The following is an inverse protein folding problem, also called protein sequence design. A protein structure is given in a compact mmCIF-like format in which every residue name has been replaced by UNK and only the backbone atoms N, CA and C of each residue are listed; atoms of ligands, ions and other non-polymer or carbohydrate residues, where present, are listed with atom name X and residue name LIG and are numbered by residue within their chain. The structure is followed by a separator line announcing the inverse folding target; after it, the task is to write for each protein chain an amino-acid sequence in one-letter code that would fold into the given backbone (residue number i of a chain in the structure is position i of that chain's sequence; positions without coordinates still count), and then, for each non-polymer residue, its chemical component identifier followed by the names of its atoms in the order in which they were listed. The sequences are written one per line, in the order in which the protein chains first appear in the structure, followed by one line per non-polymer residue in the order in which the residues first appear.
data_IF_311908795294
#
_entry.id   IF_311908795294
#
_cell.length_a   1.000
_cell.length_b   1.000
_cell.length_c   1.000
_cell.angle_alpha   90.00
_cell.angle_beta   90.00
_cell.angle_gamma   90.00
#
_symmetry.space_group_name_H-M   'P 1'
#
loop_
_entity.id
_entity.type
_entity.pdbx_description
1 polymer ?
#
# COMPACT_ATOMS: atom_id res chain seq x y z
N UNK A 1 17.16 -3.52 -18.23
CA UNK A 1 16.16 -4.15 -17.82
C UNK A 1 15.71 -3.26 -16.89
N UNK A 2 14.07 -3.18 -16.53
CA UNK A 2 13.67 -2.61 -15.29
C UNK A 2 14.24 -3.81 -14.20
N UNK A 3 14.42 -2.83 -12.98
CA UNK A 3 15.10 -3.63 -11.75
C UNK A 3 13.56 -3.30 -10.70
N UNK A 4 13.54 -3.27 -9.80
CA UNK A 4 12.67 -3.36 -8.14
C UNK A 4 13.17 -2.00 -7.89
N UNK A 5 14.47 -1.41 -7.98
CA UNK A 5 14.83 -0.20 -7.50
C UNK A 5 13.87 0.88 -8.50
N UNK A 6 14.49 0.56 -9.51
CA UNK A 6 13.04 1.53 -10.85
C UNK A 6 11.79 1.74 -10.39
N UNK A 7 10.70 0.49 -9.59
CA UNK A 7 9.99 0.97 -9.45
C UNK A 7 9.59 1.02 -7.91
N UNK A 8 10.51 0.79 -7.21
CA UNK A 8 10.33 1.65 -5.58
C UNK A 8 10.29 3.36 -6.13
N UNK A 9 12.03 3.87 -7.21
CA UNK A 9 11.89 5.24 -7.45
C UNK A 9 11.04 5.99 -8.11
N UNK A 10 10.38 4.84 -8.85
CA UNK A 10 8.96 5.77 -9.70
C UNK A 10 7.95 5.97 -9.07
N UNK A 11 7.54 4.71 -7.64
CA UNK A 11 6.33 4.56 -6.79
C UNK A 11 6.70 5.73 -5.49
N UNK A 12 7.27 6.09 -4.88
CA UNK A 12 7.87 6.87 -4.16
C UNK A 12 8.96 8.03 -4.03
N UNK A 13 8.53 8.82 -5.16
CA UNK A 13 9.75 10.45 -5.75
C UNK A 13 10.05 11.06 -4.73
N UNK A 14 9.07 10.88 -3.69
CA UNK A 14 9.37 11.83 -2.50
C UNK A 14 10.14 11.14 -1.29
N UNK A 15 10.50 9.91 -1.35
CA UNK A 15 11.85 9.35 -0.64
C UNK A 15 10.59 9.49 1.21
N UNK A 16 11.65 9.60 2.04
CA UNK A 16 11.23 8.74 3.43
C UNK A 16 10.70 9.78 4.26
N UNK A 17 11.30 11.31 4.06
CA UNK A 17 10.86 12.48 4.74
C UNK A 17 10.23 13.61 3.73
N UNK A 18 8.87 12.99 3.45
CA UNK A 18 8.40 14.50 2.09
C UNK A 18 8.17 15.44 3.13
N UNK A 19 7.61 16.31 2.37
CA UNK A 19 7.01 17.62 2.68
C UNK A 19 5.40 17.38 2.42
N UNK A 20 4.70 17.88 3.77
CA UNK A 20 3.42 17.39 3.77
C UNK A 20 2.08 17.57 2.64
N UNK A 21 2.40 18.65 2.07
CA UNK A 21 1.57 19.00 0.52
C UNK A 21 2.09 18.34 -0.37
N UNK A 22 3.74 17.96 -0.67
CA UNK A 22 3.79 16.92 -1.48
C UNK A 22 3.84 15.67 -1.37
N UNK A 23 3.57 15.40 -0.17
CA UNK A 23 3.41 13.53 0.46
C UNK A 23 1.53 13.20 0.30
N UNK A 24 0.70 14.25 0.19
CA UNK A 24 -0.59 13.94 -0.15
C UNK A 24 -0.66 14.18 -1.39
N UNK A 25 -0.23 15.02 -2.15
CA UNK A 25 0.17 15.31 -3.89
C UNK A 25 0.27 13.76 -4.44
N UNK A 26 1.16 13.12 -3.47
CA UNK A 26 1.82 11.89 -4.34
C UNK A 26 0.88 10.68 -3.71
N UNK A 27 0.11 10.73 -2.75
CA UNK A 27 -0.66 9.77 -2.79
C UNK A 27 -2.11 9.93 -3.37
N UNK A 28 -2.33 10.78 -3.63
CA UNK A 28 -3.38 11.34 -4.81
C UNK A 28 -3.23 11.19 -5.77
N UNK A 29 -1.90 11.21 -6.28
CA UNK A 29 -0.97 10.87 -8.06
C UNK A 29 -1.26 9.11 -7.90
N UNK A 30 -0.88 8.62 -7.04
CA UNK A 30 -0.83 6.47 -6.86
C UNK A 30 -2.12 6.26 -6.92
N UNK A 31 -3.11 6.90 -5.89
CA UNK A 31 -4.24 6.06 -5.85
C UNK A 31 -5.69 6.79 -6.36
N UNK A 32 -5.17 7.47 -6.90
CA UNK A 32 -6.51 8.52 -7.78
C UNK A 32 -6.29 8.80 -9.16
N UNK A 33 -5.39 7.66 -10.07
CA UNK A 33 -4.99 7.45 -11.48
C UNK A 33 -4.14 8.16 -11.84
N UNK A 34 -4.11 9.18 -11.48
CA UNK A 34 -2.54 10.04 -11.59
C UNK A 34 -1.00 9.23 -12.32
N UNK A 35 -0.83 7.96 -11.34
CA UNK A 35 0.16 7.34 -12.44
C UNK A 35 -0.21 6.38 -13.52
N UNK A 36 -1.64 6.30 -13.28
CA UNK A 36 -2.20 5.20 -14.22
C UNK A 36 -1.12 5.50 -15.71
N UNK A 37 -1.62 6.77 -16.32
CA UNK A 37 -0.64 7.27 -17.62
C UNK A 37 0.64 6.48 -17.93
N UNK A 38 1.25 7.22 -16.90
CA UNK A 38 3.21 6.59 -17.06
C UNK A 38 3.02 4.76 -16.60
N UNK A 39 2.18 4.33 -15.85
CA UNK A 39 2.13 2.46 -15.49
C UNK A 39 1.79 2.04 -17.33
N UNK A 40 0.67 2.61 -17.68
CA UNK A 40 0.47 2.27 -18.94
C UNK A 40 1.56 1.94 -19.98
N UNK A 41 2.29 3.28 -19.90
CA UNK A 41 3.03 3.38 -21.09
C UNK A 41 4.32 2.83 -20.82
N UNK A 42 5.26 2.37 -19.89
CA UNK A 42 6.15 2.25 -18.91
C UNK A 42 6.25 0.20 -18.51
N UNK A 43 5.41 0.24 -17.59
CA UNK A 43 5.57 -0.70 -16.98
C UNK A 43 4.70 -1.92 -17.49
N UNK A 44 3.77 -1.92 -18.46
CA UNK A 44 2.77 -2.97 -18.76
C UNK A 44 3.17 -4.72 -18.90
N UNK A 45 4.30 -4.37 -20.19
CA UNK A 45 5.13 -5.60 -20.35
C UNK A 45 5.87 -6.06 -19.27
N UNK A 46 6.12 -5.26 -17.87
CA UNK A 46 6.69 -5.82 -16.95
C UNK A 46 5.74 -6.62 -16.09
N UNK A 47 4.39 -5.93 -16.13
CA UNK A 47 3.36 -6.46 -15.17
C UNK A 47 2.83 -7.55 -15.62
N UNK A 48 2.85 -7.73 -17.00
CA UNK A 48 2.78 -9.02 -17.83
C UNK A 48 3.72 -10.23 -17.20
N UNK A 49 4.79 -9.67 -17.51
CA UNK A 49 5.99 -10.98 -16.85
C UNK A 49 5.93 -10.92 -15.41
N UNK A 50 5.32 -10.20 -14.74
CA UNK A 50 5.54 -10.58 -13.28
C UNK A 50 4.05 -11.43 -12.93
N UNK A 51 3.14 -11.16 -14.32
CA UNK A 51 1.68 -11.91 -13.70
C UNK A 51 1.96 -13.56 -13.93
N UNK A 52 2.89 -13.59 -14.92
CA UNK A 52 3.48 -14.71 -15.49
C UNK A 52 4.44 -15.68 -14.26
N UNK A 53 4.92 -14.93 -13.41
CA UNK A 53 5.85 -15.62 -12.73
C UNK A 53 7.16 -15.35 -13.08
N UNK A 54 7.77 -14.55 -13.95
CA UNK A 54 9.15 -14.74 -14.78
C UNK A 54 9.41 -13.43 -13.68
N UNK A 55 9.30 -12.86 -12.53
CA UNK A 55 10.21 -11.67 -11.84
C UNK A 55 9.58 -12.46 -10.56
N UNK A 56 9.44 -13.69 -10.12
CA UNK A 56 9.44 -13.89 -8.83
C UNK A 56 10.65 -14.00 -7.85
N UNK A 57 11.78 -14.32 -8.42
CA UNK A 57 13.17 -13.99 -7.87
C UNK A 57 13.06 -12.77 -6.98
N UNK A 58 12.26 -11.55 -7.79
CA UNK A 58 12.65 -10.30 -6.63
C UNK A 58 11.94 -10.56 -5.58
N UNK A 59 11.52 -11.40 -5.21
CA UNK A 59 10.71 -11.75 -3.45
C UNK A 59 11.61 -12.45 -2.76
N UNK A 60 12.84 -12.41 -3.22
CA UNK A 60 14.37 -12.86 -2.02
C UNK A 60 14.85 -11.82 -1.52
N UNK A 61 14.18 -10.28 -1.55
CA UNK A 61 14.66 -9.44 -0.96
C UNK A 61 13.67 -8.51 -0.23
N UNK A 62 13.78 -7.83 0.92
CA UNK A 62 12.71 -6.89 1.05
C UNK A 62 11.71 -5.99 0.20
N UNK A 63 12.81 -5.58 -0.64
CA UNK A 63 12.52 -4.27 -1.54
C UNK A 63 11.89 -4.89 -2.65
N UNK A 64 12.93 -6.04 -2.86
CA UNK A 64 12.34 -6.89 -4.30
C UNK A 64 10.81 -7.14 -4.11
N UNK A 65 10.68 -7.87 -3.09
CA UNK A 65 9.04 -8.48 -2.47
C UNK A 65 8.28 -7.26 -2.65
N UNK A 66 8.71 -5.91 -2.20
CA UNK A 66 7.68 -4.38 -2.49
C UNK A 66 7.44 -4.09 -3.62
N UNK A 67 8.43 -4.17 -4.47
CA UNK A 67 8.14 -3.61 -5.68
C UNK A 67 7.37 -5.03 -6.44
N UNK A 68 7.75 -5.93 -6.37
CA UNK A 68 6.71 -6.70 -7.30
C UNK A 68 5.11 -7.14 -6.58
N UNK A 69 5.01 -6.82 -5.17
CA UNK A 69 3.72 -6.38 -4.77
C UNK A 69 3.11 -4.89 -5.39
N UNK A 70 3.92 -4.43 -5.64
CA UNK A 70 2.84 -2.88 -6.02
C UNK A 70 2.89 -3.47 -7.61
N UNK A 71 3.70 -4.18 -8.03
CA UNK A 71 3.36 -4.28 -10.12
C UNK A 71 2.42 -4.96 -9.97
N UNK A 72 2.42 -6.49 -9.03
CA UNK A 72 0.49 -6.80 -8.59
C UNK A 72 -0.64 -6.33 -8.91
N UNK A 73 -0.44 -5.67 -7.74
CA UNK A 73 -1.42 -5.21 -6.57
C UNK A 73 -1.34 -3.47 -7.45
N UNK A 74 -1.10 -3.18 -7.82
CA UNK A 74 -1.29 -1.31 -8.13
C UNK A 74 -1.53 -1.01 -9.36
N UNK A 75 -0.23 -1.81 -10.68
CA UNK A 75 -0.43 -1.11 -11.66
C UNK A 75 -1.20 -2.05 -12.83
N UNK A 76 -1.87 -2.99 -12.22
CA UNK A 76 -3.35 -4.26 -13.11
C UNK A 76 -4.21 -2.80 -12.81
N UNK A 77 -4.60 -2.28 -11.73
CA UNK A 77 -5.70 -1.43 -11.58
C UNK A 77 -5.86 -0.08 -12.71
N UNK A 78 -4.76 -0.05 -13.48
CA UNK A 78 -4.77 1.14 -14.15
C UNK A 78 -4.54 0.67 -15.90
N UNK A 79 -3.94 -1.04 -15.66
CA UNK A 79 -3.08 -1.02 -16.88
C UNK A 79 -4.76 -2.26 -17.33
N UNK A 80 -5.68 -2.75 -16.55
CA UNK A 80 -6.68 -3.72 -16.83
C UNK A 80 -7.86 -2.66 -16.73
N UNK A 81 -8.03 -1.19 -16.38
CA UNK A 81 -9.20 -0.58 -15.54
C UNK A 81 -10.39 -1.15 -16.18
N UNK A 82 -11.53 -1.62 -15.54
CA UNK A 82 -13.04 -2.15 -15.89
C UNK A 82 -12.94 -3.34 -16.50
N UNK A 83 -11.79 -4.11 -16.65
CA UNK A 83 -11.85 -5.22 -16.44
C UNK A 83 -11.87 -6.05 -15.46
N UNK A 84 -11.93 -7.97 -15.08
CA UNK A 84 -11.42 -8.65 -14.74
C UNK A 84 -9.45 -8.53 -14.37
N UNK A 85 -9.44 -8.24 -15.09
CA UNK A 85 -7.51 -8.75 -15.41
C UNK A 85 -6.93 -7.42 -14.43
N UNK A 86 -8.17 -6.44 -13.96
CA UNK A 86 -7.45 -5.50 -13.03
C UNK A 86 -7.12 -6.80 -11.60
N UNK A 87 -7.53 -7.51 -11.14
CA UNK A 87 -8.03 -8.42 -9.82
C UNK A 87 -7.25 -9.45 -9.88
N UNK A 88 -7.12 -10.04 -11.34
CA UNK A 88 -6.51 -11.37 -11.65
C UNK A 88 -5.64 -11.42 -10.48
N UNK A 89 -4.49 -10.79 -10.03
CA UNK A 89 -3.03 -11.07 -9.85
C UNK A 89 -3.54 -10.39 -8.04
N UNK A 90 -4.34 -10.35 -7.54
CA UNK A 90 -4.44 -10.17 -6.54
C UNK A 90 -4.33 -11.11 -5.52
N UNK A 91 -4.61 -12.80 -5.85
CA UNK A 91 -3.99 -13.45 -5.23
C UNK A 91 -2.40 -13.63 -4.53
N UNK A 92 -1.76 -13.58 -6.04
CA UNK A 92 -0.72 -13.56 -5.99
C UNK A 92 0.33 -12.38 -5.13
N UNK A 93 -0.26 -11.41 -5.43
CA UNK A 93 0.07 -10.18 -4.59
C UNK A 93 -0.40 -10.83 -2.63
N UNK A 94 -1.53 -11.13 -2.49
CA UNK A 94 -1.25 -11.51 -1.22
C UNK A 94 -0.72 -12.46 -0.60
N UNK A 95 -0.34 -13.42 -1.34
CA UNK A 95 0.61 -14.37 -1.18
C UNK A 95 1.94 -13.90 -0.69
N UNK A 96 2.58 -12.90 -1.56
CA UNK A 96 3.82 -12.39 -1.31
C UNK A 96 3.78 -11.60 0.25
N UNK A 97 2.49 -11.04 -0.24
CA UNK A 97 2.08 -10.04 1.29
C UNK A 97 2.49 -10.97 2.44
N UNK A 98 1.69 -11.68 2.79
CA UNK A 98 1.28 -13.02 3.71
C UNK A 98 3.09 -13.76 4.11
N UNK A 99 3.81 -14.01 2.87
CA UNK A 99 4.92 -14.65 3.79
C UNK A 99 5.76 -13.60 3.68
N UNK A 100 5.63 -12.47 3.34
CA UNK A 100 7.12 -11.31 3.51
C UNK A 100 6.64 -10.80 5.33
N UNK A 101 5.17 -11.44 5.67
CA UNK A 101 5.39 -11.18 7.45
C UNK A 101 5.84 -12.27 7.58
N UNK A 102 5.90 -13.25 7.26
CA UNK A 102 6.25 -14.38 8.00
C UNK A 102 7.72 -14.78 7.96
N UNK A 103 8.17 -14.31 6.40
CA UNK A 103 9.49 -14.39 6.52
C UNK A 103 10.74 -13.14 7.33
N UNK A 104 9.76 -12.34 8.10
CA UNK A 104 10.63 -11.25 8.44
C UNK A 104 10.78 -9.98 7.35
N UNK A 105 10.60 -10.19 6.21
CA UNK A 105 10.80 -8.72 4.98
C UNK A 105 9.55 -7.91 5.85
N UNK A 106 8.60 -7.69 6.06
CA UNK A 106 7.78 -6.70 6.40
C UNK A 106 8.66 -5.54 6.88
N UNK A 107 9.57 -6.59 8.45
CA UNK A 107 9.99 -5.77 9.72
C UNK A 107 10.93 -5.17 9.06
N UNK A 108 11.77 -5.75 8.28
CA UNK A 108 12.72 -5.21 7.38
C UNK A 108 12.74 -3.76 7.00
N UNK A 109 11.91 -3.54 6.57
CA UNK A 109 11.04 -2.14 5.77
C UNK A 109 11.37 -1.19 6.45
N UNK A 110 12.46 -0.38 6.38
CA UNK A 110 12.55 0.93 6.83
C UNK A 110 11.46 1.77 6.93
N UNK A 111 10.82 1.88 6.15
CA UNK A 111 9.73 2.51 6.06
C UNK A 111 8.66 2.58 5.99
N UNK A 112 7.77 4.01 7.09
CA UNK A 112 6.33 3.76 7.14
C UNK A 112 5.22 3.55 6.51
N UNK A 113 5.92 4.33 4.73
CA UNK A 113 5.28 4.29 3.13
C UNK A 113 5.57 3.27 3.04
N UNK A 114 6.94 2.57 3.05
CA UNK A 114 7.01 0.92 2.38
C UNK A 114 6.04 -0.01 2.98
N UNK A 115 5.62 -0.09 4.78
CA UNK A 115 4.73 -0.99 5.06
C UNK A 115 3.55 -0.57 4.48
N UNK A 116 3.36 0.83 4.66
CA UNK A 116 1.89 0.86 3.86
C UNK A 116 1.31 0.59 2.71
N UNK A 117 2.26 0.63 1.81
CA UNK A 117 2.46 -0.12 0.40
C UNK A 117 2.09 -1.32 0.53
N UNK A 118 2.88 -2.25 1.55
CA UNK A 118 3.32 -3.51 1.51
C UNK A 118 1.77 -4.64 1.98
N UNK A 119 0.66 -4.16 2.57
CA UNK A 119 -0.21 -4.17 3.48
C UNK A 119 -1.33 -3.94 2.34
N UNK A 120 -1.28 -3.27 1.32
CA UNK A 120 -1.87 -3.19 0.69
C UNK A 120 -3.40 -4.57 0.07
N UNK A 121 -2.52 -5.48 -0.31
CA UNK A 121 -3.38 -6.75 -0.59
C UNK A 121 -4.35 -7.32 -0.02
N UNK A 122 -3.37 -6.85 1.18
CA UNK A 122 -4.41 -7.46 3.00
C UNK A 122 -6.33 -7.11 2.20
N UNK A 123 -6.13 -5.58 1.90
CA UNK A 123 -7.46 -5.04 1.41
C UNK A 123 -8.23 -5.52 0.54
N UNK A 124 -7.40 -6.18 -0.35
CA UNK A 124 -7.64 -5.48 -1.79
C UNK A 124 -8.41 -7.13 -1.81
N UNK A 125 -8.06 -8.24 -0.80
CA UNK A 125 -8.29 -9.56 -1.67
C UNK A 125 -9.75 -9.95 -1.39
N UNK A 126 -10.35 -11.28 -2.09
CA UNK A 126 -11.09 -11.62 -1.70
C UNK A 126 -11.16 -13.36 -1.35
N UNK A 127 -11.03 -13.54 -0.09
CA UNK A 127 -10.82 -14.71 0.37
C UNK A 127 -11.46 -15.00 1.74
N UNK A 128 -11.43 -16.54 1.97
CA UNK A 128 -12.23 -16.71 3.37
C UNK A 128 -11.49 -16.63 4.37
N UNK A 129 -10.05 -15.93 4.38
CA UNK A 129 -9.79 -15.55 5.62
C UNK A 129 -9.57 -13.41 5.36
N UNK A 130 -10.24 -13.08 5.19
CA UNK A 130 -10.51 -11.84 4.33
C UNK A 130 -10.62 -10.44 5.59
N UNK A 131 -11.48 -11.16 6.21
CA UNK A 131 -11.63 -10.45 7.70
C UNK A 131 -10.54 -10.41 8.32
N UNK A 132 -9.67 -11.56 8.84
CA UNK A 132 -8.61 -11.42 9.24
C UNK A 132 -7.24 -10.90 8.43
N UNK A 133 -7.20 -10.84 7.49
CA UNK A 133 -6.46 -9.72 6.58
C UNK A 133 -6.85 -8.25 6.58
N UNK A 134 -7.81 -8.31 7.11
CA UNK A 134 -8.65 -6.80 6.87
C UNK A 134 -8.22 -5.90 8.71
N UNK A 135 -8.39 -6.72 10.01
CA UNK A 135 -8.02 -6.37 11.00
C UNK A 135 -6.38 -6.58 11.04
N UNK A 136 -5.33 -7.82 10.75
CA UNK A 136 -4.08 -7.07 10.14
C UNK A 136 -3.92 -6.10 9.71
N UNK A 137 -4.04 -5.41 8.57
CA UNK A 137 -4.50 -4.15 7.74
C UNK A 137 -4.39 -2.82 8.76
N UNK A 138 -5.95 -3.13 9.33
CA UNK A 138 -6.01 -1.82 10.56
C UNK A 138 -4.68 -1.86 11.45
N UNK A 139 -4.38 -2.93 12.01
CA UNK A 139 -3.10 -3.06 12.58
C UNK A 139 -2.00 -2.22 12.50
N UNK A 140 -1.24 -2.57 11.31
CA UNK A 140 -0.30 -2.38 10.25
C UNK A 140 -0.69 -0.78 10.35
N UNK A 141 -1.75 -0.35 9.71
CA UNK A 141 -2.62 0.92 9.48
C UNK A 141 -2.01 2.17 10.84
N UNK A 142 -2.71 1.81 12.02
CA UNK A 142 -2.79 2.17 13.32
C UNK A 142 -0.66 2.23 13.93
N UNK A 143 -0.32 1.20 13.20
CA UNK A 143 1.47 1.01 13.79
C UNK A 143 1.88 2.34 12.95
N UNK A 144 1.80 2.51 11.85
CA UNK A 144 2.07 3.11 10.97
C UNK A 144 1.67 4.58 11.44
N UNK A 145 0.46 4.93 11.59
CA UNK A 145 -0.15 6.32 12.27
C UNK A 145 1.00 6.28 12.92
N UNK A 146 1.31 6.11 14.31
CA UNK A 146 1.94 5.92 15.43
C UNK A 146 3.51 6.40 15.28
N UNK A 147 3.81 5.81 14.14
CA UNK A 147 5.37 5.84 13.96
C UNK A 147 5.88 7.01 13.14
N UNK A 148 4.75 7.46 12.46
CA UNK A 148 4.86 8.54 11.33
C UNK A 148 5.17 9.73 12.33
N UNK A 149 5.96 10.85 11.46
CA UNK A 149 6.27 12.10 11.81
C UNK A 149 5.32 12.72 12.37
N UNK A 150 5.30 13.68 13.34
CA UNK A 150 4.18 14.50 13.76
C UNK A 150 3.50 15.46 12.55
N UNK A 151 4.13 15.53 11.73
CA UNK A 151 3.66 16.56 10.56
C UNK A 151 2.82 16.02 9.68
N UNK A 152 3.34 14.07 9.50
CA UNK A 152 2.32 13.72 8.38
C UNK A 152 1.37 12.55 9.10
N UNK A 153 1.58 12.55 10.63
CA UNK A 153 0.32 11.81 11.10
C UNK A 153 -0.84 11.49 10.40
N UNK A 154 -1.27 12.84 10.53
CA UNK A 154 -3.13 12.96 10.26
C UNK A 154 -2.95 12.60 8.65
N UNK A 155 -1.91 12.40 7.65
CA UNK A 155 -2.43 11.70 6.58
C UNK A 155 -2.63 10.55 6.40
N UNK A 156 -1.44 9.57 8.01
CA UNK A 156 -2.02 8.46 7.84
C UNK A 156 -3.84 7.77 9.07
N UNK A 157 -3.83 8.79 9.20
CA UNK A 157 -5.50 9.03 9.53
C UNK A 157 -6.70 7.93 8.70
N UNK A 158 -6.32 8.68 7.59
CA UNK A 158 -6.79 8.75 6.35
C UNK A 158 -6.66 6.96 6.36
N UNK A 159 -5.21 6.23 6.08
CA UNK A 159 -4.84 5.13 5.89
C UNK A 159 -4.96 4.20 6.63
N UNK A 160 -5.96 4.45 7.80
CA UNK A 160 -6.46 3.70 9.12
C UNK A 160 -8.16 3.29 8.85
N UNK A 161 -8.94 4.98 8.42
CA UNK A 161 -10.09 4.38 7.91
C UNK A 161 -10.61 3.54 7.00
N UNK A 162 -9.55 3.38 5.77
CA UNK A 162 -9.64 2.78 4.74
C UNK A 162 -10.03 1.16 4.98
N UNK A 163 -9.17 0.32 5.67
CA UNK A 163 -9.06 -0.82 5.85
C UNK A 163 -10.45 -1.02 6.34
N UNK A 164 -10.59 0.01 7.60
CA UNK A 164 -11.94 -0.06 8.49
C UNK A 164 -13.32 -0.35 7.63
N UNK A 165 -13.33 0.54 7.00
CA UNK A 165 -14.58 0.71 5.84
C UNK A 165 -14.55 -0.48 4.72
N UNK A 166 -13.26 -0.91 4.36
CA UNK A 166 -13.54 -2.07 3.72
C UNK A 166 -14.29 -3.42 4.70
N UNK A 167 -13.14 -3.25 5.88
CA UNK A 167 -14.26 -4.24 6.49
C UNK A 167 -15.03 -4.60 7.04
N UNK A 168 -16.05 -3.31 7.28
CA UNK A 168 -17.59 -2.89 6.65
C UNK A 168 -18.42 -3.41 5.77
N UNK A 169 -17.71 -3.61 4.75
CA UNK A 169 -18.35 -3.88 3.68
C UNK A 169 -17.94 -5.30 2.91
N UNK A 170 -16.85 -6.10 3.48
CA UNK A 170 -17.05 -7.41 3.38
C UNK A 170 -17.42 -7.99 4.73
N UNK A 171 -17.79 -7.54 5.94
CA UNK A 171 -18.63 -8.29 7.04
C UNK A 171 -19.97 -8.48 6.47
N UNK A 172 -20.36 -7.10 5.87
CA UNK A 172 -22.00 -6.74 5.70
C UNK A 172 -21.81 -7.71 4.42
N UNK A 173 -21.56 -7.94 3.01
CA UNK A 173 -21.42 -8.77 1.76
C UNK A 173 -20.41 -10.02 1.66
N UNK A 174 -19.36 -10.23 2.43
CA UNK A 174 -18.74 -10.92 2.33
C UNK A 174 -17.36 -11.07 1.18
N UNK A 175 -17.74 -9.95 0.13
CA UNK A 175 -16.80 -9.65 -0.97
C UNK A 175 -16.85 -7.50 -1.22
N UNK A 176 -15.85 -7.49 -2.03
CA UNK A 176 -16.45 -6.17 -2.62
C UNK A 176 -17.24 -6.17 -3.87
N UNK A 177 -18.31 -5.76 -3.38
CA UNK A 177 -19.16 -5.04 -4.35
C UNK A 177 -19.43 -4.66 -5.17
N UNK A 178 -18.68 -3.61 -5.13
CA UNK A 178 -18.47 -2.39 -6.62
C UNK A 178 -17.39 -3.62 -7.44
N UNK A 179 -16.84 -4.40 -7.40
CA UNK A 179 -16.35 -5.47 -8.48
C UNK A 179 -17.42 -6.16 -8.84
N UNK A 180 -18.91 -6.50 -8.79
CA UNK A 180 -19.71 -7.42 -9.37
C UNK A 180 -19.93 -7.12 -10.79
N UNK A 181 -20.40 -6.07 -10.94
CA UNK A 181 -20.43 -5.96 -12.94
C UNK A 181 -19.16 -6.51 -13.38
N UNK A 182 -17.94 -5.86 -13.10
CA UNK A 182 -16.97 -6.19 -13.73
C UNK A 182 -16.23 -7.69 -13.37
N UNK A 183 -16.64 -8.20 -12.77
CA UNK A 183 -16.80 -9.64 -12.70
C UNK A 183 -17.43 -10.74 -13.28
N UNK A 184 -18.69 -9.94 -12.91
CA UNK A 184 -20.04 -10.75 -14.89
C UNK A 184 -20.70 -11.48 -13.26
N UNK A 185 -20.85 -11.09 -11.69
CA UNK A 185 -21.63 -11.41 -10.70
C UNK A 185 -23.02 -10.60 -10.57
N UNK A 186 -24.01 -11.19 -10.26
CA UNK A 186 -25.35 -10.28 -9.92
C UNK A 186 -25.23 -9.56 -8.48
N UNK A 187 -25.52 -8.61 -8.41
CA UNK A 187 -25.53 -8.16 -6.97
C UNK A 187 -26.81 -8.29 -6.44
N UNK A 188 -26.75 -8.88 -5.28
CA UNK A 188 -28.56 -8.73 -4.38
C UNK A 188 -28.59 -7.34 -3.75
N UNK A 189 -30.27 -7.56 -3.94
CA UNK A 189 -30.73 -5.95 -3.66
C UNK A 189 -30.35 -5.33 -2.61
N UNK A 190 -29.77 -5.79 -1.85
CA UNK A 190 -28.74 -4.67 -0.17
C UNK A 190 -27.86 -4.79 -1.22
N UNK A 191 -26.99 -5.19 -1.82
CA UNK A 191 -24.99 -4.50 -2.61
C UNK A 191 -25.87 -3.80 -3.71
N UNK A 192 -26.94 -3.71 -4.10
CA UNK A 192 -27.62 -2.73 -5.72
C UNK A 192 -28.14 -1.19 -4.89
N UNK A 193 -28.52 -1.63 -3.52
CA UNK A 193 -29.23 -0.23 -2.78
C UNK A 193 -27.68 0.14 -2.15
N UNK A 194 -26.38 -0.66 -1.85
CA UNK A 194 -25.35 -0.04 -1.05
C UNK A 194 -24.93 0.75 -2.29
N UNK A 195 -24.39 -0.21 -3.67
CA UNK A 195 -23.89 0.45 -4.57
C UNK A 195 -24.34 1.56 -5.36
N UNK A 196 -25.95 1.94 -5.27
CA UNK A 196 -26.75 3.45 -6.00
C UNK A 196 -26.17 4.41 -4.91
N UNK A 197 -26.27 4.19 -3.46
CA UNK A 197 -25.30 5.43 -2.87
C UNK A 197 -24.16 5.52 -3.01
N UNK A 198 -23.41 5.39 -3.67
CA UNK A 198 -21.91 5.92 -4.39
C UNK A 198 -20.97 5.82 -3.59
N UNK A 199 -21.40 5.64 -2.27
CA UNK A 199 -19.97 5.71 -1.31
C UNK A 199 -19.44 4.53 -0.72
N UNK A 200 -18.20 4.88 -1.74
CA UNK A 200 -17.53 3.65 -1.45
C UNK A 200 -15.88 4.17 -1.08
N UNK A 201 -15.14 3.05 -0.40
CA UNK A 201 -14.09 3.41 0.51
C UNK A 201 -12.94 4.36 -0.73
N UNK A 202 -12.98 2.98 -1.44
CA UNK A 202 -11.89 3.20 -2.60
C UNK A 202 -11.97 4.66 -3.27
N UNK A 203 -13.30 5.40 -2.79
CA UNK A 203 -13.35 7.46 -3.74
C UNK A 203 -13.39 8.10 -2.68
N UNK A 204 -13.60 7.84 -1.35
CA UNK A 204 -12.69 8.74 0.13
C UNK A 204 -12.45 9.93 -0.59
N UNK A 205 -12.53 11.13 -0.82
CA UNK A 205 -12.06 12.47 -1.04
C UNK A 205 -10.62 12.30 0.02
N UNK A 206 -9.22 12.27 -0.32
CA UNK A 206 -8.60 12.51 0.21
C UNK A 206 -7.67 13.93 0.86
N UNK A 207 -8.18 14.70 -0.19
CA UNK A 207 -8.37 16.51 -0.01
C UNK A 207 -9.08 16.89 1.15
N UNK A 208 -10.14 16.41 0.84
CA UNK A 208 -11.43 16.77 1.81
C UNK A 208 -11.14 16.38 3.05
N UNK A 209 -10.08 15.34 3.32
CA UNK A 209 -9.75 14.66 4.62
C UNK A 209 -8.87 15.39 5.10
N UNK A 210 -8.02 16.10 4.71
CA UNK A 210 -6.72 16.73 4.93
C UNK A 210 -6.93 17.79 4.70
N UNK A 211 -8.25 18.61 4.43
CA UNK A 211 -8.50 20.00 4.51
C UNK A 211 -9.54 20.49 5.92
N UNK A 212 -10.76 19.57 5.78
CA UNK A 212 -11.44 19.58 7.09
C UNK A 212 -10.87 19.54 8.50
N UNK A 213 -9.34 19.00 8.29
CA UNK A 213 -8.71 18.77 9.56
C UNK A 213 -7.67 20.16 9.65
N UNK A 214 -7.17 20.64 8.21
CA UNK A 214 -6.41 22.26 8.55
C UNK A 214 -7.25 23.05 9.38
N UNK A 215 -8.88 23.17 8.87
CA UNK A 215 -9.50 24.28 9.50
C UNK A 215 -9.14 23.89 10.81
N UNK A 216 -9.34 23.05 11.71
CA UNK A 216 -8.99 22.63 12.97
C UNK A 216 -7.93 22.89 13.88
N UNK A 217 -6.64 23.08 12.54
CA UNK A 217 -5.46 22.89 12.77
C UNK A 217 -4.98 24.37 13.13
N UNK A 218 -5.59 25.05 12.60
CA UNK A 218 -5.53 26.75 11.94
C UNK A 218 -6.03 27.28 13.42
N UNK A 219 -7.06 26.81 14.17
CA UNK A 219 -7.71 26.71 15.48
C UNK A 219 -6.59 26.52 16.64
N UNK A 220 -5.80 25.81 16.31
CA UNK A 220 -4.80 25.18 17.05
C UNK A 220 -3.65 25.78 16.99
N UNK A 221 -2.46 25.82 15.65
CA UNK A 221 -1.41 26.82 15.62
C UNK A 221 -1.44 27.69 15.95
N UNK A 222 -2.44 28.92 15.80
CA UNK A 222 -2.78 30.05 16.41
C UNK A 222 -1.99 29.95 18.20
N UNK A 223 -1.72 29.03 18.51
CA UNK A 223 -1.16 28.60 19.98
C UNK A 223 0.10 28.65 20.16
N UNK A 224 1.18 27.83 19.46
CA UNK A 224 2.66 28.04 19.40
C UNK A 224 3.43 27.70 18.41
N UNK A 225 4.41 28.78 17.97
CA UNK A 225 5.23 28.87 16.93
C UNK A 225 6.82 28.72 17.91
N UNK A 226 7.74 28.22 16.93
CA UNK A 226 8.53 28.08 17.10
C UNK A 226 9.10 26.53 16.87
N UNK A 227 9.90 25.86 15.66
CA UNK A 227 10.66 26.70 14.33
C UNK A 227 12.12 25.49 14.25
N UNK A 228 12.20 25.38 13.20
CA UNK A 228 13.42 24.58 13.08
C UNK A 228 13.67 24.11 11.62
N UNK A 229 15.18 23.97 11.78
CA UNK A 229 15.74 24.19 10.05
C UNK A 229 15.80 22.63 9.68
N UNK A 230 16.30 22.66 8.31
CA UNK A 230 16.64 21.79 7.50
C UNK A 230 17.65 20.25 7.77
N UNK A 231 17.46 19.18 7.62
CA UNK A 231 18.35 18.09 7.10
C UNK A 231 18.11 16.67 6.14
N UNK A 232 19.55 16.64 6.09
CA UNK A 232 19.45 15.95 4.56
C UNK A 232 19.17 14.84 3.78
N UNK A 233 19.18 14.50 3.00
CA UNK A 233 18.63 13.88 2.08
C UNK A 233 19.36 12.49 1.91
N UNK A 234 18.76 11.06 2.17
CA UNK A 234 19.43 9.98 2.39
C UNK A 234 18.78 9.05 1.00
N UNK A 235 19.95 8.02 0.45
CA UNK A 235 19.22 6.84 -0.52
C UNK A 235 18.72 5.76 -0.35
N UNK A 236 17.13 6.05 -1.39
CA UNK A 236 16.25 4.94 -0.82
C UNK A 236 16.41 3.98 -0.50
N UNK A 237 16.98 3.60 -1.25
CA UNK A 237 17.28 1.06 -0.57
C UNK A 237 18.79 0.76 -0.66
N UNK A 238 19.73 1.93 -0.39
CA UNK A 238 21.14 1.36 -0.48
C UNK A 238 21.63 0.37 0.27
N UNK A 239 21.30 -0.52 1.81
CA UNK A 239 21.58 -1.16 2.12
C UNK A 239 20.77 -2.67 2.89
N UNK A 240 20.06 -2.67 2.24
CA UNK A 240 18.96 -3.92 2.30
C UNK A 240 19.61 -5.19 1.27
N UNK A 241 20.41 -4.87 0.56
CA UNK A 241 21.25 -6.18 -0.41
C UNK A 241 22.12 -6.66 -0.21
N UNK A 242 23.04 -6.72 1.06
CA UNK A 242 24.31 -7.09 1.55
C UNK A 242 24.09 -8.30 2.38
N UNK A 243 23.14 -9.20 2.45
CA UNK A 243 23.01 -10.20 3.26
C UNK A 243 21.75 -11.35 2.76
N UNK A 244 22.01 -12.13 1.29
CA UNK A 244 21.35 -12.98 1.16
C UNK A 244 22.07 -13.70 -0.02
N UNK A 245 23.87 -13.99 0.44
CA UNK A 245 24.68 -15.12 0.13
C UNK A 245 25.38 -15.28 0.47
N UNK A 246 25.38 -16.12 1.84
CA UNK A 246 26.68 -17.69 2.34
C UNK A 246 25.44 -18.20 2.67
N UNK A 247 25.83 -19.74 2.23
CA UNK A 247 24.96 -20.63 2.42
C UNK A 247 25.49 -21.29 3.71
N UNK A 248 24.71 -22.33 4.54
CA UNK A 248 24.41 -22.72 5.87
C UNK A 248 25.82 -23.26 6.43
N UNK A 249 26.03 -22.67 7.40
CA UNK A 249 26.89 -22.63 8.32
C UNK A 249 26.73 -22.19 10.38
N UNK A 250 26.49 -23.49 11.03
CA UNK A 250 26.85 -23.21 12.69
C UNK A 250 25.53 -22.39 13.37
N UNK A 251 25.00 -22.98 14.13
CA UNK A 251 24.34 -23.40 15.30
C UNK A 251 25.67 -22.59 16.33
N UNK A 252 25.61 -21.54 16.94
CA UNK A 252 26.09 -21.54 18.45
C UNK A 252 25.39 -20.13 19.13
N UNK A 253 24.37 -20.52 19.87
CA UNK A 253 24.01 -20.33 21.32
C UNK A 253 24.45 -18.78 21.43
N UNK A 254 23.72 -17.91 21.85
CA UNK A 254 23.24 -17.37 23.71
C UNK A 254 22.55 -16.95 24.22
N UNK A 255 21.39 -17.17 24.95
CA UNK A 255 20.77 -16.14 25.22
C UNK A 255 21.41 -15.88 27.10
N UNK A 256 20.80 -15.05 27.62
CA UNK A 256 20.93 -13.87 28.73
C UNK A 256 21.44 -12.87 28.22
N UNK A 257 21.55 -11.45 28.71
CA UNK A 257 20.95 -11.01 29.68
C UNK A 257 20.03 -9.80 29.51
#
# INVERSE_FOLDING_TARGET
MTTPDDILEFWFPDGPDPEPQAHLDHWVWRMRGGAGPAVMARYTPLTEQAVRGELDHWAATPCGRLALIIVLDQFPRSIWADTPEAYASDPKALALCLEGFDNGHFDKLENVWFKSMFKLPLEHCECDDHLANLDRAIAVAEAAQRAAPERLRKFYEVGVEQPKKHWEVIARFGRHSHRNAVLGRQSTPEEAEYLSAGTFPHQTDLRTIAAKTEGQQAAAAARSAAGWQTQRRSPICRELCAIAADGPGQLAACLRI
#
